data_IF_297668955864
#
_entry.id   IF_297668955864
#
_cell.length_a   1.000
_cell.length_b   1.000
_cell.length_c   1.000
_cell.angle_alpha   90.00
_cell.angle_beta   90.00
_cell.angle_gamma   90.00
#
_symmetry.space_group_name_H-M   'P 1'
#
loop_
_entity.id
_entity.type
_entity.pdbx_description
1 polymer ?
#
# COMPACT_ATOMS: atom_id res chain seq x y z
N UNK A 1 -9.41 18.40 -7.88
CA UNK A 1 -8.48 17.30 -7.70
C UNK A 1 -7.58 17.42 -6.25
N UNK A 2 -7.58 18.68 -6.02
CA UNK A 2 -7.29 19.29 -4.37
C UNK A 2 -8.15 18.43 -3.34
N UNK A 3 -9.01 17.96 -3.65
CA UNK A 3 -9.67 17.26 -2.14
C UNK A 3 -9.49 15.71 -2.26
N UNK A 4 -9.05 15.14 -3.60
CA UNK A 4 -8.77 14.05 -3.23
C UNK A 4 -7.78 13.20 -2.77
N UNK A 5 -6.40 14.11 -2.66
CA UNK A 5 -5.17 13.83 -1.74
C UNK A 5 -5.39 13.83 -0.38
N UNK A 6 -5.87 14.65 -0.08
CA UNK A 6 -6.53 15.00 1.60
C UNK A 6 -7.59 13.57 2.13
N UNK A 7 -8.38 13.10 1.25
CA UNK A 7 -9.62 12.14 1.41
C UNK A 7 -8.35 10.80 1.64
N UNK A 8 -7.59 10.48 0.78
CA UNK A 8 -6.58 9.73 0.10
C UNK A 8 -5.97 9.33 1.55
N UNK A 9 -5.97 10.09 2.49
CA UNK A 9 -4.96 10.19 3.57
C UNK A 9 -4.88 10.15 4.93
N UNK A 10 -7.39 10.62 4.93
CA UNK A 10 -7.35 10.81 6.17
C UNK A 10 -7.81 9.81 6.97
N UNK A 11 -6.42 9.87 8.12
CA UNK A 11 -6.62 8.60 8.81
C UNK A 11 -7.42 8.79 10.05
N UNK A 12 -8.77 7.80 10.32
CA UNK A 12 -9.60 7.82 11.43
C UNK A 12 -9.00 7.79 12.17
N UNK A 13 -9.29 8.47 13.43
CA UNK A 13 -8.61 9.43 14.38
C UNK A 13 -7.71 9.96 14.62
N UNK A 14 -6.81 10.02 13.86
CA UNK A 14 -5.85 11.36 13.65
C UNK A 14 -6.29 12.36 12.82
N UNK A 15 -6.79 12.40 11.65
CA UNK A 15 -7.53 13.10 11.33
C UNK A 15 -8.97 13.55 11.64
N UNK A 16 -9.32 14.99 11.64
CA UNK A 16 -10.51 15.40 12.57
C UNK A 16 -11.71 15.03 11.84
N UNK A 17 -11.82 15.54 10.13
CA UNK A 17 -12.91 15.25 9.99
C UNK A 17 -12.81 14.04 8.90
N UNK A 18 -14.06 13.23 7.78
CA UNK A 18 -14.17 12.55 6.70
C UNK A 18 -14.09 13.90 5.48
N UNK A 19 -13.00 14.11 4.61
CA UNK A 19 -13.09 14.99 3.62
C UNK A 19 -13.74 14.60 2.42
N UNK A 20 -14.70 15.35 1.93
CA UNK A 20 -15.88 14.90 1.08
C UNK A 20 -15.04 15.16 -0.84
N UNK A 21 -15.28 14.13 -1.49
CA UNK A 21 -15.03 13.61 -2.64
C UNK A 21 -16.93 13.62 -3.50
N UNK A 22 -17.01 14.63 -4.39
CA UNK A 22 -18.48 14.37 -5.21
C UNK A 22 -19.31 13.99 -4.07
N UNK A 23 -19.67 14.87 -2.96
CA UNK A 23 -20.60 14.72 -2.13
C UNK A 23 -20.52 13.63 -0.70
N UNK A 24 -20.01 12.71 -0.95
CA UNK A 24 -19.25 11.35 -0.54
C UNK A 24 -18.41 12.22 1.04
N UNK A 25 -18.44 11.34 1.96
CA UNK A 25 -17.26 11.77 3.11
C UNK A 25 -16.28 10.72 2.90
N UNK A 26 -14.94 11.05 2.49
CA UNK A 26 -14.11 9.62 2.49
C UNK A 26 -12.93 9.30 3.89
N UNK A 27 -12.04 8.06 3.63
CA UNK A 27 -10.94 8.41 4.68
C UNK A 27 -10.04 7.55 4.19
N UNK A 28 -8.86 7.37 4.56
CA UNK A 28 -8.10 6.62 4.31
C UNK A 28 -7.50 5.42 3.32
N UNK A 29 -7.15 5.97 2.29
CA UNK A 29 -7.97 4.75 1.24
C UNK A 29 -6.96 3.38 1.69
N UNK A 30 -5.53 3.51 2.29
CA UNK A 30 -5.04 2.30 3.18
C UNK A 30 -6.09 1.83 4.63
N UNK A 31 -7.08 1.71 4.67
CA UNK A 31 -7.73 0.98 5.45
C UNK A 31 -8.69 0.29 4.47
N UNK A 32 -9.03 0.56 3.11
CA UNK A 32 -10.01 -0.06 2.05
C UNK A 32 -8.93 -1.35 1.55
N UNK A 33 -7.92 -0.70 0.53
CA UNK A 33 -7.21 -1.01 -0.23
C UNK A 33 -5.67 -0.77 -0.18
N UNK A 34 -4.83 -1.37 0.79
CA UNK A 34 -3.50 -0.90 1.00
C UNK A 34 -2.33 -0.88 0.36
N UNK A 35 -2.67 -2.04 -0.70
CA UNK A 35 -1.85 -1.86 -1.94
C UNK A 35 -2.49 -2.42 -3.21
N UNK A 36 -3.57 -1.42 -4.03
CA UNK A 36 -4.55 -1.77 -4.77
C UNK A 36 -3.70 -1.80 -6.42
N UNK A 37 -2.54 -3.93 -6.09
CA UNK A 37 -2.50 -3.95 -6.99
C UNK A 37 -2.75 -4.79 -8.05
N UNK A 38 -4.01 -5.20 -7.66
CA UNK A 38 -5.64 -5.91 -8.06
C UNK A 38 -5.91 -4.38 -9.03
N UNK A 39 -6.75 -3.58 -8.42
CA UNK A 39 -7.14 -2.14 -9.39
C UNK A 39 -6.19 -2.18 -10.44
N UNK A 40 -4.56 -2.05 -10.06
CA UNK A 40 -4.38 -1.58 -11.34
C UNK A 40 -4.08 -2.35 -12.12
N UNK A 41 -4.01 -3.66 -12.00
CA UNK A 41 -4.24 -4.76 -12.91
C UNK A 41 -5.88 -4.88 -14.00
N UNK A 42 -6.97 -4.86 -13.17
CA UNK A 42 -8.04 -4.78 -13.50
C UNK A 42 -8.54 -3.38 -14.38
N UNK A 43 -7.45 -2.33 -13.94
CA UNK A 43 -7.49 -1.60 -15.19
C UNK A 43 -6.38 -1.45 -16.61
N UNK A 44 -6.05 -2.86 -16.72
CA UNK A 44 -5.35 -2.70 -17.93
C UNK A 44 -3.89 -3.00 -17.65
N UNK A 45 -3.03 -2.68 -16.47
CA UNK A 45 -1.99 -2.91 -16.15
C UNK A 45 -1.53 -4.28 -16.14
N UNK A 46 -0.40 -4.83 -17.06
CA UNK A 46 0.21 -5.71 -17.63
C UNK A 46 1.84 -6.17 -16.85
N UNK A 47 2.14 -4.91 -16.37
CA UNK A 47 3.73 -4.67 -15.96
C UNK A 47 3.35 -3.38 -14.96
N UNK A 48 3.75 -3.84 -13.46
CA UNK A 48 3.16 -3.28 -12.16
C UNK A 48 4.60 -3.50 -11.51
N UNK A 49 4.62 -2.23 -11.20
CA UNK A 49 6.10 -1.90 -10.13
C UNK A 49 5.12 -1.61 -8.81
N UNK A 50 5.40 -2.51 -7.46
CA UNK A 50 4.93 -2.38 -6.57
C UNK A 50 5.89 -1.86 -5.11
N UNK A 51 5.37 -0.45 -4.76
CA UNK A 51 6.73 -0.23 -3.49
C UNK A 51 6.11 -0.24 -2.54
N UNK A 52 6.57 -1.54 -1.56
CA UNK A 52 6.26 -1.52 -0.28
C UNK A 52 6.92 -1.17 0.69
N UNK A 53 5.88 -0.49 1.91
CA UNK A 53 6.21 0.09 3.12
C UNK A 53 7.06 -0.83 4.48
N UNK A 54 6.60 -2.24 3.93
CA UNK A 54 7.01 -3.42 4.41
C UNK A 54 7.99 -4.86 3.94
N UNK A 55 8.57 -4.74 4.87
CA UNK A 55 9.35 -6.27 4.51
C UNK A 55 8.61 -7.09 3.49
N UNK A 56 9.43 -8.07 2.65
CA UNK A 56 8.79 -9.14 2.29
C UNK A 56 8.34 -10.27 3.30
N UNK A 57 7.22 -11.13 3.30
CA UNK A 57 6.90 -12.01 4.32
C UNK A 57 5.91 -11.36 5.49
N UNK A 58 5.97 -9.98 5.52
CA UNK A 58 4.89 -9.49 6.37
C UNK A 58 3.80 -10.14 6.63
N UNK A 59 3.11 -10.30 7.50
CA UNK A 59 1.67 -10.65 7.59
C UNK A 59 0.92 -9.30 8.30
N UNK A 60 -0.11 -9.21 7.54
CA UNK A 60 -0.91 -8.27 8.91
C UNK A 60 -2.32 -9.26 9.63
N UNK A 61 -1.26 -8.66 10.37
CA UNK A 61 -2.54 -9.49 11.92
C UNK A 61 -3.93 -8.62 12.03
N UNK A 62 -4.76 -9.17 12.02
CA UNK A 62 -6.33 -8.87 11.89
C UNK A 62 -6.47 -7.66 13.43
N UNK A 63 -7.06 -6.94 12.96
CA UNK A 63 -7.35 -6.02 14.03
C UNK A 63 -7.93 -6.21 15.14
N UNK A 64 -7.75 -5.80 16.05
CA UNK A 64 -8.74 -6.54 17.14
C UNK A 64 -9.66 -4.98 17.16
N UNK A 65 -10.65 -5.08 16.52
CA UNK A 65 -11.92 -4.29 16.99
C UNK A 65 -12.25 -3.95 18.29
N UNK A 66 -12.07 -3.28 19.22
CA UNK A 66 -12.82 -2.90 20.25
C UNK A 66 -14.04 -2.58 20.47
N UNK A 67 -14.60 -2.81 21.62
CA UNK A 67 -16.12 -2.10 22.23
C UNK A 67 -16.28 -0.44 21.38
N UNK A 68 -15.08 -0.15 21.79
CA UNK A 68 -15.13 1.16 21.41
C UNK A 68 -15.25 1.59 20.44
N UNK A 69 -14.14 1.04 18.99
CA UNK A 69 -14.40 1.37 17.90
C UNK A 69 -15.44 1.02 17.19
N UNK A 70 -16.71 -0.28 17.50
CA UNK A 70 -17.73 -0.15 17.11
C UNK A 70 -18.67 0.90 17.61
N UNK A 71 -18.43 1.57 18.71
CA UNK A 71 -19.01 2.44 18.98
C UNK A 71 -18.67 3.67 18.47
N UNK A 72 -18.17 4.23 18.14
CA UNK A 72 -17.19 5.30 17.15
C UNK A 72 -17.62 5.30 16.04
N UNK A 73 -17.69 4.36 15.16
CA UNK A 73 -17.78 4.10 14.04
C UNK A 73 -19.24 3.86 13.33
N UNK A 74 -20.17 3.70 14.35
CA UNK A 74 -21.40 3.06 14.69
C UNK A 74 -22.19 3.26 13.25
N UNK A 75 -22.28 5.05 13.18
CA UNK A 75 -23.27 5.37 12.36
C UNK A 75 -22.17 5.06 10.48
N UNK A 76 -20.83 4.51 10.74
CA UNK A 76 -19.94 4.25 9.48
C UNK A 76 -19.80 2.60 9.21
N UNK A 77 -21.21 2.35 9.27
CA UNK A 77 -20.64 0.95 8.98
C UNK A 77 -19.43 -0.08 7.96
N UNK A 78 -19.64 0.90 6.46
CA UNK A 78 -18.51 0.29 5.39
C UNK A 78 -17.02 0.93 6.24
N UNK A 79 -16.86 1.66 7.07
CA UNK A 79 -15.80 1.58 7.47
C UNK A 79 -15.75 0.61 8.38
N UNK A 80 -16.20 0.37 9.80
CA UNK A 80 -16.31 -0.53 10.25
C UNK A 80 -16.05 -2.09 9.52
N UNK A 81 -16.69 -2.25 8.91
CA UNK A 81 -16.28 -3.68 7.76
C UNK A 81 -15.03 -3.43 6.87
N UNK A 82 -14.50 -2.62 6.54
CA UNK A 82 -13.10 -2.63 6.11
C UNK A 82 -12.29 -2.28 7.04
N UNK A 83 -12.38 -1.70 7.92
CA UNK A 83 -11.40 -2.23 9.36
C UNK A 83 -11.24 -3.33 9.90
N UNK A 84 -12.46 -4.14 9.69
CA UNK A 84 -12.55 -5.71 10.40
C UNK A 84 -11.94 -6.77 8.85
N UNK A 85 -12.15 -6.41 7.69
CA UNK A 85 -11.57 -6.89 6.02
C UNK A 85 -9.81 -6.69 6.12
N UNK A 86 -9.71 -5.66 6.46
CA UNK A 86 -8.38 -4.99 5.73
C UNK A 86 -7.17 -6.17 5.83
N UNK A 87 -7.04 -6.94 7.21
CA UNK A 87 -5.90 -7.63 6.97
C UNK A 87 -6.16 -8.73 5.87
N UNK A 88 -7.54 -9.73 5.70
CA UNK A 88 -7.71 -10.60 4.88
C UNK A 88 -7.05 -9.68 3.33
N UNK A 89 -7.99 -8.75 2.69
CA UNK A 89 -7.27 -7.68 1.60
C UNK A 89 -6.41 -7.35 1.42
N UNK A 90 -5.33 -7.46 2.52
CA UNK A 90 -4.10 -6.50 2.59
C UNK A 90 -3.02 -7.77 2.39
N UNK A 91 -3.65 -9.26 2.80
CA UNK A 91 -2.50 -10.49 2.37
C UNK A 91 -3.21 -10.80 1.41
N UNK A 92 -4.52 -10.73 0.67
CA UNK A 92 -4.58 -11.34 -0.69
C UNK A 92 -3.87 -10.45 -1.71
N UNK A 93 -3.60 -9.18 -1.46
CA UNK A 93 -2.97 -8.17 -2.75
C UNK A 93 -1.24 -8.62 -2.48
N UNK A 94 -0.88 -9.42 -1.43
CA UNK A 94 0.47 -9.82 -1.49
C UNK A 94 0.57 -11.42 -1.29
N UNK A 95 -0.52 -12.49 -2.36
CA UNK A 95 -0.97 -13.12 -2.98
C UNK A 95 -0.63 -12.82 -4.43
N UNK A 96 -1.41 -11.67 -4.27
CA UNK A 96 -1.57 -11.58 -6.13
C UNK A 96 -0.11 -11.41 -6.40
N UNK A 97 0.68 -10.56 -5.40
CA UNK A 97 1.96 -9.78 -6.25
C UNK A 97 2.97 -11.13 -6.33
N UNK A 98 2.97 -12.22 -5.25
CA UNK A 98 3.51 -13.44 -5.21
C UNK A 98 2.84 -13.87 -6.43
N UNK A 99 2.00 -14.43 -6.79
CA UNK A 99 1.44 -15.35 -7.95
C UNK A 99 0.12 -14.40 -8.40
N UNK A 100 1.24 -13.57 -9.39
CA UNK A 100 0.40 -13.06 -10.75
C UNK A 100 -0.80 -13.61 -11.60
N UNK A 101 -1.58 -12.97 -12.33
CA UNK A 101 -1.94 -13.84 -13.30
C UNK A 101 -0.76 -13.57 -14.57
N UNK A 102 -0.69 -15.02 -15.12
CA UNK A 102 0.18 -15.30 -16.61
C UNK A 102 0.37 -13.92 -17.52
N UNK A 103 -0.81 -13.18 -17.54
CA UNK A 103 -0.48 -12.27 -18.50
C UNK A 103 -0.33 -10.76 -17.35
N UNK A 104 0.65 -10.96 -16.20
CA UNK A 104 1.02 -10.13 -15.44
C UNK A 104 2.16 -10.30 -15.23
N UNK A 105 3.13 -9.31 -15.57
CA UNK A 105 4.35 -9.14 -14.69
C UNK A 105 4.56 -8.12 -13.76
N UNK A 106 4.97 -8.66 -12.01
CA UNK A 106 4.68 -7.93 -10.92
C UNK A 106 6.54 -8.00 -10.42
N UNK A 107 6.75 -6.80 -10.27
CA UNK A 107 7.76 -6.28 -9.73
C UNK A 107 7.75 -5.50 -8.28
N UNK A 108 8.86 -5.89 -7.31
CA UNK A 108 8.45 -5.43 -6.33
C UNK A 108 9.92 -4.49 -5.77
N UNK A 109 9.38 -3.58 -5.13
CA UNK A 109 10.84 -3.05 -4.45
C UNK A 109 9.84 -2.68 -2.72
N UNK A 110 11.41 -3.76 -1.81
CA UNK A 110 10.22 -3.82 -0.87
C UNK A 110 11.71 -3.81 0.51
N UNK A 111 11.51 -2.86 1.39
CA UNK A 111 12.51 -3.10 2.33
C UNK A 111 13.07 -3.73 3.10
N UNK A 112 14.39 -4.06 3.96
CA UNK A 112 14.68 -5.24 4.50
C UNK A 112 13.99 -5.83 5.97
N UNK A 113 14.06 -6.63 6.21
CA UNK A 113 13.07 -7.30 7.81
C UNK A 113 13.24 -5.91 8.67
N UNK A 114 15.03 -5.88 8.61
CA UNK A 114 15.29 -4.39 9.80
C UNK A 114 14.64 -3.36 9.85
N UNK A 115 14.40 -2.85 8.92
CA UNK A 115 13.50 -2.08 8.52
C UNK A 115 12.81 -0.87 9.56
N UNK A 116 13.12 0.60 10.58
CA UNK A 116 12.65 0.82 11.47
C UNK A 116 11.75 1.94 11.26
N UNK A 117 11.31 2.43 9.74
CA UNK A 117 10.13 3.41 9.60
C UNK A 117 8.83 2.77 9.67
N UNK A 118 8.27 3.57 10.31
CA UNK A 118 6.71 2.73 10.51
C UNK A 118 5.69 4.10 10.32
N UNK A 119 4.06 4.20 10.76
CA UNK A 119 3.39 4.78 10.19
C UNK A 119 3.66 6.07 11.14
N UNK A 120 3.70 6.31 12.10
CA UNK A 120 4.14 7.38 12.87
C UNK A 120 5.84 7.63 13.44
N UNK A 121 6.58 7.26 13.01
CA UNK A 121 7.97 7.80 12.86
C UNK A 121 8.40 8.95 13.14
N UNK A 122 8.84 9.81 14.09
CA UNK A 122 9.02 11.25 13.49
C UNK A 122 10.43 11.18 13.48
N UNK A 123 11.01 10.48 14.15
CA UNK A 123 12.84 10.70 14.38
C UNK A 123 13.42 11.20 13.44
N UNK A 124 14.17 12.34 12.70
CA UNK A 124 14.23 12.44 11.74
C UNK A 124 15.47 11.57 11.39
N UNK A 125 16.29 10.76 11.93
CA UNK A 125 17.42 10.30 11.61
C UNK A 125 17.14 8.67 11.01
N UNK A 126 16.08 8.40 12.02
CA UNK A 126 15.02 7.11 11.34
C UNK A 126 14.60 7.70 9.81
N UNK A 127 14.19 8.48 9.85
CA UNK A 127 13.34 8.47 8.27
C UNK A 127 14.28 8.74 7.32
N UNK A 128 15.57 9.31 7.78
CA UNK A 128 16.93 10.02 6.45
C UNK A 128 17.03 8.50 6.52
N UNK A 129 17.50 7.54 7.55
CA UNK A 129 17.72 6.67 7.08
C UNK A 129 16.81 5.48 5.87
N UNK A 130 15.53 5.41 6.15
CA UNK A 130 14.10 5.18 5.24
C UNK A 130 14.54 5.72 4.25
N UNK A 131 14.47 6.84 3.75
CA UNK A 131 14.56 7.25 2.48
C UNK A 131 15.95 7.39 1.93
N UNK A 132 17.04 7.00 2.63
CA UNK A 132 18.50 6.85 1.67
C UNK A 132 18.01 5.09 1.07
N UNK A 133 17.70 4.07 2.00
CA UNK A 133 17.49 2.50 1.66
C UNK A 133 16.58 2.62 0.73
N UNK A 134 15.41 3.55 0.48
CA UNK A 134 14.57 3.41 -0.92
C UNK A 134 15.00 3.85 -1.95
N UNK A 135 15.96 5.60 -1.50
CA UNK A 135 16.74 5.62 -3.14
C UNK A 135 17.65 4.41 -3.17
N UNK A 136 18.36 3.85 -2.10
CA UNK A 136 19.15 3.18 -3.33
C UNK A 136 18.87 1.72 -3.78
N UNK A 137 17.28 0.95 -3.33
CA UNK A 137 16.43 0.51 -3.33
C UNK A 137 15.99 0.61 -5.24
N UNK A 138 15.48 1.86 -5.20
CA UNK A 138 15.12 2.64 -6.65
C UNK A 138 16.13 2.22 -7.69
N UNK A 139 17.33 3.05 -7.39
CA UNK A 139 18.07 2.67 -7.91
C UNK A 139 19.10 1.49 -8.48
N UNK A 140 19.20 0.73 -7.62
CA UNK A 140 19.46 -1.25 -7.90
C UNK A 140 18.57 -1.39 -8.73
N UNK A 141 17.36 -1.10 -8.26
CA UNK A 141 16.17 -1.72 -9.17
C UNK A 141 15.96 -1.24 -10.82
N UNK A 142 16.16 0.17 -10.69
CA UNK A 142 16.50 0.68 -12.32
C UNK A 142 17.54 0.37 -13.02
N UNK A 143 19.09 -0.37 -12.30
CA UNK A 143 19.82 -0.58 -13.13
C UNK A 143 19.67 -2.01 -13.50
N UNK A 144 19.07 -2.92 -12.79
CA UNK A 144 18.81 -3.92 -13.19
C UNK A 144 17.69 -4.33 -13.98
N UNK A 145 16.13 -3.20 -13.99
CA UNK A 145 15.38 -3.38 -14.93
C UNK A 145 15.77 -3.13 -16.59
N UNK A 146 16.99 -2.28 -16.61
CA UNK A 146 17.32 -2.22 -18.03
C UNK A 146 18.27 -2.68 -18.64
N UNK A 147 18.76 -3.76 -17.77
CA UNK A 147 19.37 -4.76 -18.14
C UNK A 147 18.47 -6.10 -18.76
N UNK A 148 17.67 -6.63 -18.27
CA UNK A 148 16.80 -7.56 -18.80
C UNK A 148 15.86 -6.91 -19.86
N UNK A 149 15.15 -5.50 -20.21
CA UNK A 149 15.00 -5.40 -21.09
C UNK A 149 15.72 -5.23 -22.76
N UNK A 150 16.96 -4.83 -22.29
CA UNK A 150 17.79 -5.75 -23.51
C UNK A 150 17.76 -6.65 -23.65
N UNK A 151 18.37 -7.38 -23.16
CA UNK A 151 18.21 -8.97 -23.05
C UNK A 151 16.97 -9.65 -23.59
N UNK A 152 15.37 -9.28 -23.42
CA UNK A 152 14.42 -9.36 -24.14
C UNK A 152 13.86 -9.18 -25.14
N UNK A 153 14.79 -8.35 -25.98
CA UNK A 153 14.51 -7.58 -27.02
C UNK A 153 15.62 -8.56 -28.38
N UNK A 154 16.58 -8.94 -27.85
CA UNK A 154 17.94 -9.66 -28.38
C UNK A 154 17.50 -11.21 -28.32
N UNK A 155 15.95 -11.40 -28.07
CA UNK A 155 15.70 -12.76 -28.22
C UNK A 155 14.88 -13.00 -29.11
N UNK A 156 14.13 -12.01 -30.16
CA UNK A 156 13.27 -12.24 -30.92
C UNK A 156 13.72 -12.24 -32.17
#
# INVERSE_FOLDING_TARGET
>A
MHDVFPASCAIPLAYRDFPTVNGEPMTDGGIADSIPVKKAYEMGAKEITVILSRSLGYEKKRARVTGLMKRLFKDHPKLQSALLTRNAQYNEALQFIKQPPADCKVNVIAPPVNFKVGRFTRNPVRLEQGYESGVMSGEYFITNYSSDSIQSIQRV
#
